data_IF_273855642491
#
_entry.id   IF_273855642491
#
_cell.length_a   1.000
_cell.length_b   1.000
_cell.length_c   1.000
_cell.angle_alpha   90.00
_cell.angle_beta   90.00
_cell.angle_gamma   90.00
#
_symmetry.space_group_name_H-M   'P 1'
#
loop_
_entity.id
_entity.type
_entity.pdbx_description
1 polymer ?
#
# COMPACT_ATOMS: atom_id res chain seq x y z
N UNK A 1 -44.45 26.96 8.74
CA UNK A 1 -43.92 27.03 7.35
C UNK A 1 -42.74 27.60 7.42
N UNK A 2 -41.58 27.38 6.26
CA UNK A 2 -40.14 26.98 6.15
C UNK A 2 -39.93 28.68 6.10
N UNK A 3 -38.80 29.82 6.85
CA UNK A 3 -38.36 30.98 6.66
C UNK A 3 -37.64 31.09 5.28
N UNK A 4 -37.89 32.21 4.84
CA UNK A 4 -37.18 32.86 3.92
C UNK A 4 -35.49 32.01 2.95
N UNK A 5 -34.70 32.74 4.33
CA UNK A 5 -33.57 32.13 4.43
C UNK A 5 -33.66 30.39 4.37
N UNK A 6 -34.01 29.77 4.58
CA UNK A 6 -34.65 27.68 4.25
C UNK A 6 -34.71 28.09 3.00
N UNK A 7 -35.49 28.54 2.02
CA UNK A 7 -35.92 28.57 0.66
C UNK A 7 -34.84 28.72 -0.32
N UNK A 8 -34.29 29.69 0.16
CA UNK A 8 -32.83 30.23 -0.48
C UNK A 8 -31.34 29.52 0.07
N UNK A 9 -31.39 28.25 0.96
CA UNK A 9 -30.04 27.12 1.15
C UNK A 9 -30.97 26.36 0.37
N UNK A 10 -31.97 25.74 0.47
CA UNK A 10 -32.76 24.77 -0.20
C UNK A 10 -32.72 25.18 -2.17
N UNK A 11 -32.60 26.58 -2.76
CA UNK A 11 -32.62 26.30 -4.13
C UNK A 11 -30.70 26.28 -4.38
N UNK A 12 -30.17 26.85 -3.36
CA UNK A 12 -28.71 26.63 -3.82
C UNK A 12 -27.97 25.53 -3.99
N UNK A 13 -28.50 24.03 -2.84
CA UNK A 13 -28.66 23.25 -2.48
C UNK A 13 -29.07 22.41 -3.88
N UNK A 14 -30.05 22.71 -4.64
CA UNK A 14 -30.66 21.84 -5.77
C UNK A 14 -29.81 22.46 -6.43
N UNK A 15 -29.42 23.27 -7.18
CA UNK A 15 -28.81 24.03 -8.03
C UNK A 15 -27.24 23.47 -8.01
N UNK A 16 -26.88 23.12 -6.78
CA UNK A 16 -25.12 22.43 -6.45
C UNK A 16 -25.36 21.01 -6.96
N UNK A 17 -26.72 20.21 -6.55
CA UNK A 17 -26.97 18.97 -6.62
C UNK A 17 -26.72 18.57 -7.69
N UNK A 18 -27.81 19.60 -9.26
CA UNK A 18 -27.93 19.44 -10.24
C UNK A 18 -26.01 19.51 -10.90
N UNK A 19 -25.20 20.37 -10.59
CA UNK A 19 -24.09 20.91 -11.13
C UNK A 19 -23.20 19.23 -10.12
N UNK A 20 -23.38 19.13 -9.28
CA UNK A 20 -22.46 18.14 -8.79
C UNK A 20 -23.16 16.22 -9.08
N UNK A 21 -24.11 16.22 -9.36
CA UNK A 21 -24.86 15.14 -9.84
C UNK A 21 -23.77 14.52 -10.64
N UNK A 22 -23.39 13.26 -10.59
CA UNK A 22 -22.51 12.25 -11.42
C UNK A 22 -22.94 10.83 -11.92
N UNK A 23 -23.41 10.67 -12.96
CA UNK A 23 -24.23 9.95 -14.10
C UNK A 23 -23.35 8.78 -13.87
N UNK A 24 -23.85 7.36 -13.44
CA UNK A 24 -23.29 5.99 -13.62
C UNK A 24 -23.34 5.75 -15.11
N UNK A 25 -23.74 6.49 -16.11
CA UNK A 25 -24.15 5.34 -17.77
C UNK A 25 -22.16 6.20 -17.87
N UNK A 26 -22.15 7.44 -18.01
CA UNK A 26 -20.43 7.90 -18.79
C UNK A 26 -20.30 8.52 -17.66
N UNK A 27 -20.31 8.57 -16.63
CA UNK A 27 -19.17 8.88 -15.24
C UNK A 27 -19.05 10.37 -15.20
N UNK A 28 -19.78 11.55 -15.90
CA UNK A 28 -19.72 12.68 -16.05
C UNK A 28 -20.68 13.28 -15.10
N UNK A 29 -20.31 14.78 -14.83
CA UNK A 29 -21.15 15.40 -13.59
C UNK A 29 -22.13 16.00 -14.42
N UNK A 30 -22.91 16.72 -13.93
CA UNK A 30 -24.69 17.59 -14.33
C UNK A 30 -25.72 17.09 -14.43
N UNK A 31 -25.35 15.67 -15.50
CA UNK A 31 -26.76 15.32 -15.42
C UNK A 31 -27.66 13.64 -14.88
N UNK A 32 -28.75 13.38 -14.64
CA UNK A 32 -29.35 12.26 -14.11
C UNK A 32 -29.09 10.88 -15.09
N UNK A 33 -29.17 9.74 -14.52
CA UNK A 33 -28.51 8.87 -15.45
C UNK A 33 -29.87 8.55 -16.30
N UNK A 34 -30.88 8.75 -16.22
CA UNK A 34 -32.35 8.69 -16.89
C UNK A 34 -32.40 9.42 -18.57
N UNK A 35 -31.48 10.58 -18.17
CA UNK A 35 -31.21 11.94 -18.92
C UNK A 35 -30.05 12.10 -19.81
N UNK A 36 -29.16 10.79 -19.34
CA UNK A 36 -27.52 10.37 -20.20
C UNK A 36 -28.14 10.03 -21.59
N UNK A 37 -27.95 10.32 -22.37
CA UNK A 37 -27.77 10.41 -24.08
C UNK A 37 -26.16 9.61 -24.28
N UNK A 38 -25.13 9.85 -23.49
CA UNK A 38 -23.84 9.44 -23.70
C UNK A 38 -24.20 7.47 -23.55
N UNK A 39 -22.94 6.77 -24.50
CA UNK A 39 -22.65 5.28 -24.10
C UNK A 39 -22.09 4.95 -22.91
N UNK A 40 -22.31 4.02 -22.33
CA UNK A 40 -21.39 3.54 -21.09
C UNK A 40 -20.19 3.69 -21.16
N UNK A 41 -19.14 4.12 -20.76
CA UNK A 41 -17.94 4.47 -20.19
C UNK A 41 -17.59 3.39 -19.38
N UNK A 42 -17.00 2.04 -19.92
CA UNK A 42 -16.62 1.12 -19.45
C UNK A 42 -15.22 1.26 -18.51
N UNK A 43 -15.05 2.05 -17.62
CA UNK A 43 -13.97 1.81 -17.00
C UNK A 43 -13.07 0.59 -16.06
N UNK A 44 -12.48 -0.21 -16.40
CA UNK A 44 -11.58 -1.20 -16.13
C UNK A 44 -11.66 -1.51 -14.72
N UNK A 45 -12.39 -2.53 -14.22
CA UNK A 45 -12.04 -2.29 -12.69
C UNK A 45 -11.24 -4.10 -12.37
N UNK A 46 -10.02 -4.18 -11.83
CA UNK A 46 -9.20 -5.07 -12.08
C UNK A 46 -10.07 -6.10 -10.78
N UNK A 47 -10.11 -7.19 -11.25
CA UNK A 47 -10.49 -8.62 -9.99
C UNK A 47 -9.80 -8.70 -8.70
N UNK A 48 -10.91 -9.29 -7.53
CA UNK A 48 -10.32 -8.76 -6.39
C UNK A 48 -9.22 -9.76 -6.67
N UNK A 49 -8.97 -10.99 -7.37
CA UNK A 49 -7.52 -11.84 -6.89
C UNK A 49 -6.51 -11.15 -8.16
N UNK A 50 -6.93 -9.64 -9.05
CA UNK A 50 -5.83 -9.17 -9.19
C UNK A 50 -5.32 -8.31 -8.33
N UNK A 51 -6.30 -7.71 -7.66
CA UNK A 51 -5.68 -6.75 -6.57
C UNK A 51 -4.72 -7.48 -5.60
N UNK A 52 -5.08 -8.48 -5.30
CA UNK A 52 -4.50 -9.51 -4.13
C UNK A 52 -3.25 -9.87 -4.91
N UNK A 53 -3.13 -10.27 -5.61
CA UNK A 53 -1.55 -10.69 -6.34
C UNK A 53 -0.72 -9.47 -6.38
N UNK A 54 -1.20 -8.57 -7.02
CA UNK A 54 -0.59 -6.95 -6.92
C UNK A 54 0.01 -6.61 -5.38
N UNK A 55 -0.86 -7.06 -4.61
CA UNK A 55 -0.54 -6.59 -2.90
C UNK A 55 0.65 -7.30 -2.62
N UNK A 56 0.56 -8.72 -2.61
CA UNK A 56 1.40 -9.85 -2.75
C UNK A 56 2.87 -9.26 -3.29
N UNK A 57 2.84 -9.11 -4.81
CA UNK A 57 3.45 -9.18 -4.87
C UNK A 57 4.26 -7.41 -4.91
N UNK A 58 3.58 -6.39 -4.37
CA UNK A 58 4.51 -5.48 -3.81
C UNK A 58 4.97 -5.82 -2.31
N UNK A 59 4.30 -6.61 -1.85
CA UNK A 59 4.92 -7.16 -0.03
C UNK A 59 6.15 -7.82 -0.52
N UNK A 60 6.29 -8.65 -1.47
CA UNK A 60 7.43 -9.41 -1.96
C UNK A 60 8.81 -8.15 -2.06
N UNK A 61 8.49 -7.18 -3.20
CA UNK A 61 9.28 -6.27 -3.93
C UNK A 61 9.82 -5.67 -2.95
N UNK A 62 9.27 -5.19 -1.78
CA UNK A 62 9.64 -4.41 -0.49
C UNK A 62 10.38 -5.09 0.59
N UNK A 63 10.00 -6.96 1.03
CA UNK A 63 11.04 -7.26 1.37
C UNK A 63 12.42 -7.42 0.64
N UNK A 64 12.40 -7.72 -0.57
CA UNK A 64 13.52 -7.80 -1.30
C UNK A 64 14.23 -6.57 -1.45
N UNK A 65 14.10 -5.67 -1.35
CA UNK A 65 14.74 -4.09 -1.13
C UNK A 65 15.25 -4.06 0.29
N UNK A 66 14.36 -4.12 1.13
CA UNK A 66 15.06 -4.14 2.75
C UNK A 66 16.29 -5.21 2.60
N UNK A 67 15.71 -6.63 1.95
CA UNK A 67 17.61 -7.32 1.49
C UNK A 67 18.20 -6.82 0.99
N UNK A 68 18.26 -6.46 -0.07
CA UNK A 68 19.42 -5.80 -0.49
C UNK A 68 19.76 -4.74 0.01
N UNK A 69 18.73 -3.86 0.57
CA UNK A 69 19.81 -2.85 1.53
C UNK A 69 20.71 -3.35 2.72
N UNK A 70 20.18 -4.33 3.28
CA UNK A 70 20.72 -5.13 4.67
C UNK A 70 22.23 -5.66 4.30
N UNK A 71 21.83 -6.24 2.68
CA UNK A 71 23.55 -6.90 2.32
C UNK A 71 24.35 -5.72 1.95
N UNK A 72 24.01 -5.07 1.34
CA UNK A 72 24.55 -3.53 0.93
C UNK A 72 25.37 -2.61 2.64
N UNK A 73 24.33 -2.67 3.21
CA UNK A 73 24.99 -2.26 4.76
C UNK A 73 26.16 -3.26 5.45
N UNK A 74 26.24 -4.13 5.63
CA UNK A 74 26.72 -5.65 5.14
C UNK A 74 27.92 -5.29 4.68
N UNK A 75 28.05 -5.67 3.60
CA UNK A 75 29.29 -5.33 2.49
C UNK A 75 29.74 -4.31 2.71
N UNK A 76 29.27 -3.17 3.42
CA UNK A 76 30.40 -1.98 3.44
C UNK A 76 30.63 -2.08 4.58
N UNK A 77 30.42 -2.12 6.25
CA UNK A 77 30.87 -2.77 6.89
C UNK A 77 31.92 -4.12 6.99
N UNK A 78 31.66 -4.66 6.48
CA UNK A 78 32.86 -5.85 5.66
C UNK A 78 34.37 -5.54 5.23
N UNK A 79 33.61 -4.37 4.45
CA UNK A 79 34.92 -3.57 3.33
C UNK A 79 35.90 -2.46 4.12
N UNK A 80 35.16 -1.97 5.29
CA UNK A 80 35.75 -0.92 6.30
C UNK A 80 36.85 -1.74 7.34
N UNK A 81 35.96 -3.01 7.95
CA UNK A 81 36.13 -4.07 8.71
C UNK A 81 37.91 -4.80 8.24
N UNK A 82 37.71 -4.87 7.21
CA UNK A 82 39.07 -5.80 6.35
C UNK A 82 40.24 -4.74 6.06
N UNK A 83 40.05 -2.82 5.77
CA UNK A 83 40.98 -2.41 6.12
C UNK A 83 41.78 -1.98 7.07
N UNK A 84 40.72 -2.46 8.45
CA UNK A 84 41.76 -2.12 9.77
C UNK A 84 41.86 -3.35 10.41
N UNK A 85 42.29 -4.40 9.54
CA UNK A 85 42.50 -5.55 10.34
C UNK A 85 43.81 -6.05 9.30
N UNK A 86 45.25 -5.31 9.87
CA UNK A 86 46.77 -5.88 9.48
C UNK A 86 47.63 -5.84 10.18
N UNK A 87 47.03 -6.51 11.50
CA UNK A 87 48.12 -6.89 12.60
C UNK A 87 48.23 -7.72 13.48
N UNK A 88 48.62 -9.06 13.21
CA UNK A 88 48.74 -10.10 14.28
C UNK A 88 48.32 -10.87 15.39
N UNK A 89 48.30 -11.64 15.50
CA UNK A 89 48.76 -13.43 16.53
C UNK A 89 47.23 -13.32 17.34
N UNK A 90 47.57 -14.63 17.20
CA UNK A 90 46.97 -15.94 18.26
C UNK A 90 45.67 -15.62 19.29
N UNK A 91 45.41 -16.72 19.85
CA UNK A 91 45.32 -17.62 20.28
C UNK A 91 43.91 -18.70 20.66
N UNK A 92 43.70 -19.80 20.56
CA UNK A 92 42.76 -20.86 21.44
C UNK A 92 41.67 -20.46 22.54
N UNK A 93 40.97 -20.81 22.20
CA UNK A 93 39.87 -21.90 23.25
C UNK A 93 38.77 -22.58 22.91
N UNK A 94 38.27 -23.81 23.69
CA UNK A 94 36.80 -24.49 23.31
C UNK A 94 36.41 -24.24 24.15
N UNK A 95 34.67 -24.13 23.57
CA UNK A 95 33.70 -24.73 24.31
C UNK A 95 32.75 -25.19 23.79
N UNK A 96 32.04 -26.35 23.78
CA UNK A 96 30.93 -27.05 23.24
C UNK A 96 30.15 -27.09 24.62
N UNK A 97 28.51 -26.24 24.17
CA UNK A 97 27.60 -26.62 25.25
C UNK A 97 25.84 -26.60 24.83
N UNK A 98 24.85 -27.47 24.82
CA UNK A 98 23.92 -28.14 23.85
C UNK A 98 22.78 -26.97 24.88
N UNK A 99 21.71 -27.10 24.15
CA UNK A 99 20.57 -26.79 24.41
C UNK A 99 18.93 -27.08 23.90
N UNK A 100 18.84 -27.86 23.29
CA UNK A 100 17.46 -27.91 22.70
C UNK A 100 16.44 -27.69 23.60
N UNK A 101 15.82 -26.72 22.82
CA UNK A 101 14.18 -26.49 23.39
C UNK A 101 12.92 -26.47 22.69
N UNK A 102 12.44 -27.27 22.74
CA UNK A 102 10.98 -28.29 22.12
C UNK A 102 10.07 -26.92 22.11
N UNK A 103 9.06 -26.49 21.52
CA UNK A 103 8.02 -25.55 21.77
C UNK A 103 7.02 -26.49 21.48
N UNK A 104 5.80 -27.23 22.01
CA UNK A 104 4.80 -27.30 22.03
C UNK A 104 3.86 -26.53 22.06
N UNK A 105 2.69 -26.37 21.33
CA UNK A 105 1.52 -25.46 21.48
C UNK A 105 0.18 -26.27 20.49
N UNK A 106 -0.51 -26.68 21.60
CA UNK A 106 -1.46 -26.96 21.41
C UNK A 106 -2.41 -25.77 21.18
N UNK A 107 -3.17 -25.01 19.92
CA UNK A 107 -4.70 -24.67 19.94
C UNK A 107 -5.12 -24.46 18.25
#
# INVERSE_FOLDING_TARGET
MATPMHRLIAQRQAEANEQHVRCQKCLEFRHWTYECTGKRKYLHRPSRTAELKKALKEKGNRLLLLLQQSIRETNVERKTKRKRSKSVTSSSSSSSDSSASGSSSEK
#
